data_IF_601313956461
#
_entry.id   IF_601313956461
#
_cell.length_a   1.000
_cell.length_b   1.000
_cell.length_c   1.000
_cell.angle_alpha   90.00
_cell.angle_beta   90.00
_cell.angle_gamma   90.00
#
_symmetry.space_group_name_H-M   'P 1'
#
loop_
_entity.id
_entity.type
_entity.pdbx_description
1 polymer ?
#
# COMPACT_ATOMS: atom_id res chain seq x y z
N UNK A 1 -21.89 16.77 -27.94
CA UNK A 1 -21.15 16.35 -26.47
C UNK A 1 -19.73 17.03 -26.22
N UNK A 2 -19.47 18.04 -27.05
CA UNK A 2 -17.80 18.35 -27.11
C UNK A 2 -17.62 18.63 -25.20
N UNK A 3 -16.34 17.61 -25.62
CA UNK A 3 -15.79 17.80 -24.65
C UNK A 3 -14.66 18.80 -24.34
N UNK A 4 -15.59 20.08 -23.30
CA UNK A 4 -14.75 21.38 -23.07
C UNK A 4 -13.41 20.96 -22.44
N UNK A 5 -12.47 20.98 -23.08
CA UNK A 5 -10.97 21.00 -22.64
C UNK A 5 -10.68 22.43 -22.24
N UNK A 6 -11.24 22.67 -20.74
CA UNK A 6 -10.73 23.44 -19.95
C UNK A 6 -8.98 23.33 -19.59
N UNK A 7 -8.17 24.25 -19.58
CA UNK A 7 -6.72 24.51 -19.63
C UNK A 7 -6.23 23.51 -18.25
N UNK A 8 -7.29 23.50 -17.04
CA UNK A 8 -7.24 23.44 -16.22
C UNK A 8 -7.54 21.37 -15.95
N UNK A 9 -8.33 20.47 -16.88
CA UNK A 9 -8.05 19.17 -16.52
C UNK A 9 -6.90 18.96 -17.13
N UNK A 10 -6.43 19.22 -18.38
CA UNK A 10 -4.98 18.84 -18.83
C UNK A 10 -3.56 19.40 -17.83
N UNK A 11 -3.74 20.47 -16.76
CA UNK A 11 -2.99 20.27 -16.42
C UNK A 11 -2.91 19.97 -14.95
N UNK A 12 -4.25 19.04 -14.39
CA UNK A 12 -4.05 18.50 -13.18
C UNK A 12 -3.44 17.31 -13.88
N UNK A 13 -3.99 16.44 -14.69
CA UNK A 13 -4.04 15.04 -15.59
C UNK A 13 -2.11 15.03 -15.67
N UNK A 14 -1.58 16.03 -15.84
CA UNK A 14 0.19 16.09 -15.97
C UNK A 14 1.09 16.03 -14.84
N UNK A 15 0.21 16.84 -13.85
CA UNK A 15 0.68 16.62 -12.37
C UNK A 15 0.28 15.18 -11.51
N UNK A 16 -0.74 14.87 -11.81
CA UNK A 16 -0.81 13.38 -11.37
C UNK A 16 -0.12 12.20 -11.53
N UNK A 17 -0.22 12.57 -13.37
CA UNK A 17 0.63 11.64 -14.12
C UNK A 17 2.37 11.72 -13.58
N UNK A 18 2.94 13.17 -13.34
CA UNK A 18 4.18 13.35 -12.96
C UNK A 18 4.25 13.01 -11.41
N UNK A 19 3.64 12.79 -10.72
CA UNK A 19 3.76 12.53 -8.97
C UNK A 19 3.96 11.28 -8.96
N UNK A 20 2.98 10.34 -9.78
CA UNK A 20 2.74 8.74 -10.49
C UNK A 20 4.09 8.42 -10.80
N UNK A 21 4.55 9.03 -11.53
CA UNK A 21 5.16 8.73 -12.87
C UNK A 21 6.94 9.61 -12.47
N UNK A 22 6.99 9.77 -11.12
CA UNK A 22 8.76 10.31 -9.97
C UNK A 22 8.92 8.98 -8.70
N UNK A 23 7.17 9.08 -8.27
CA UNK A 23 7.16 8.59 -6.86
C UNK A 23 7.58 7.11 -7.18
N UNK A 24 6.68 6.38 -7.90
CA UNK A 24 6.72 5.22 -7.81
C UNK A 24 8.16 4.64 -8.52
N UNK A 25 8.67 5.16 -9.40
CA UNK A 25 9.91 4.10 -9.63
C UNK A 25 11.55 4.76 -8.85
N UNK A 26 11.14 5.59 -8.07
CA UNK A 26 12.17 6.26 -6.86
C UNK A 26 12.13 5.45 -5.83
N UNK A 27 10.60 4.96 -5.66
CA UNK A 27 10.71 4.04 -4.34
C UNK A 27 10.92 2.45 -4.96
N UNK A 28 10.87 2.24 -6.20
CA UNK A 28 11.36 0.81 -6.80
C UNK A 28 12.99 1.01 -6.65
N UNK A 29 13.59 1.69 -6.75
CA UNK A 29 15.05 1.72 -6.83
C UNK A 29 15.86 1.31 -5.62
N UNK A 30 15.30 0.96 -4.62
CA UNK A 30 15.85 0.43 -3.41
C UNK A 30 15.71 -0.80 -3.40
N UNK A 31 15.50 -1.43 -3.90
CA UNK A 31 15.20 -3.22 -3.84
C UNK A 31 14.53 -3.62 -2.41
N UNK A 32 13.84 -2.81 -1.79
CA UNK A 32 12.81 -3.10 -0.31
C UNK A 32 11.98 -4.02 -1.39
N UNK A 33 11.47 -4.46 -0.11
CA UNK A 33 9.72 -5.44 -0.39
C UNK A 33 9.10 -4.49 -0.52
N UNK A 34 7.88 -4.61 -2.00
CA UNK A 34 7.26 -3.63 -2.38
C UNK A 34 6.11 -3.61 -1.26
N UNK A 35 5.66 -4.12 -0.58
CA UNK A 35 4.82 -3.63 1.17
C UNK A 35 5.55 -2.68 1.63
N UNK A 36 6.74 -2.54 2.50
CA UNK A 36 7.62 -1.65 3.13
C UNK A 36 7.73 -0.40 2.15
N UNK A 37 7.62 -0.40 1.03
CA UNK A 37 7.91 0.84 0.32
C UNK A 37 6.29 1.52 0.21
N UNK A 38 5.46 0.62 0.39
CA UNK A 38 3.75 1.06 0.24
C UNK A 38 3.46 1.69 1.48
N UNK A 39 3.76 0.76 3.23
CA UNK A 39 3.58 1.46 4.24
C UNK A 39 4.30 2.80 3.94
N UNK A 40 5.55 2.72 3.72
CA UNK A 40 6.14 4.09 4.15
C UNK A 40 5.86 5.18 3.20
N UNK A 41 5.50 4.75 2.06
CA UNK A 41 4.55 5.83 1.23
C UNK A 41 3.47 6.52 1.98
N UNK A 42 2.38 5.49 2.30
CA UNK A 42 1.11 5.91 3.57
C UNK A 42 1.70 6.32 4.55
N UNK A 43 2.77 6.09 5.32
CA UNK A 43 2.90 6.68 6.70
C UNK A 43 3.74 8.54 6.04
N UNK A 44 4.54 8.45 5.14
CA UNK A 44 4.89 9.80 5.14
C UNK A 44 3.74 10.64 4.50
N UNK A 45 3.43 10.32 3.17
CA UNK A 45 2.19 11.01 2.69
C UNK A 45 0.92 10.91 3.05
N UNK A 46 0.24 9.99 3.84
CA UNK A 46 -1.18 10.01 4.57
C UNK A 46 -1.15 11.29 5.10
N UNK A 47 -2.33 11.20 5.64
CA UNK A 47 -2.88 12.31 6.61
C UNK A 47 -1.94 12.53 8.08
N UNK A 48 -1.79 11.84 8.31
CA UNK A 48 -0.82 11.69 9.72
C UNK A 48 0.44 12.27 9.17
N UNK A 49 1.17 12.01 8.20
CA UNK A 49 1.88 12.76 7.90
C UNK A 49 2.51 13.98 7.49
N UNK A 50 2.74 14.23 6.24
CA UNK A 50 3.44 15.33 5.37
C UNK A 50 1.86 15.75 5.16
N UNK A 51 0.91 14.74 4.93
CA UNK A 51 -0.75 15.63 5.09
C UNK A 51 -1.40 16.10 6.14
N UNK A 52 -0.64 15.97 7.10
CA UNK A 52 -0.90 17.17 8.32
C UNK A 52 -0.45 18.26 7.70
N UNK A 53 0.58 18.60 7.60
CA UNK A 53 1.14 19.74 7.31
C UNK A 53 0.72 21.04 5.87
N UNK A 54 -0.02 20.35 5.41
CA UNK A 54 -1.01 20.90 3.97
C UNK A 54 -1.99 22.03 4.24
N UNK A 55 -1.99 22.40 6.30
CA UNK A 55 -2.22 23.29 6.29
C UNK A 55 -1.48 24.36 6.46
N UNK A 56 -0.33 24.65 6.63
CA UNK A 56 0.67 25.44 6.87
C UNK A 56 1.89 25.75 5.01
N UNK A 57 1.47 24.57 4.31
CA UNK A 57 1.70 24.64 2.84
C UNK A 57 1.34 24.47 1.81
N UNK A 58 0.58 24.92 1.45
CA UNK A 58 -0.28 24.93 0.16
C UNK A 58 0.10 24.00 -0.79
N UNK A 59 1.53 23.93 -0.62
CA UNK A 59 1.72 22.83 -2.04
C UNK A 59 1.71 21.95 -1.98
N UNK A 60 2.15 21.23 -0.71
CA UNK A 60 2.18 19.83 -0.27
C UNK A 60 1.13 19.13 -0.47
N UNK A 61 -0.70 19.96 -0.57
CA UNK A 61 -1.60 19.29 -1.04
C UNK A 61 -1.26 18.18 -2.42
N UNK A 62 -0.38 18.79 -3.40
CA UNK A 62 -0.14 18.03 -4.70
C UNK A 62 0.53 16.51 -4.34
N UNK A 63 1.28 16.42 -3.20
CA UNK A 63 2.27 15.60 -3.03
C UNK A 63 1.44 14.53 -1.87
N UNK A 64 0.52 14.94 -1.13
CA UNK A 64 0.21 14.13 0.12
C UNK A 64 -1.69 13.80 -0.35
N UNK A 65 -1.97 12.55 0.39
CA UNK A 65 -3.18 12.06 0.06
C UNK A 65 -4.05 12.55 1.07
N UNK A 66 -4.78 13.53 0.62
CA UNK A 66 -5.99 13.86 2.05
C UNK A 66 -7.11 13.30 2.12
N UNK A 67 -7.61 12.73 0.70
CA UNK A 67 -8.50 11.73 0.81
C UNK A 67 -8.48 10.39 0.97
N UNK A 68 -8.73 9.45 2.10
CA UNK A 68 -7.85 7.77 1.87
C UNK A 68 -8.97 7.50 1.10
N UNK A 69 -10.51 7.76 1.01
CA UNK A 69 -11.39 7.04 -0.34
C UNK A 69 -11.25 6.94 -1.40
N UNK A 70 -10.53 7.91 -1.75
CA UNK A 70 -9.73 8.02 -3.15
C UNK A 70 -8.63 7.57 -3.64
N UNK A 71 -7.99 6.57 -2.67
CA UNK A 71 -6.73 5.89 -3.05
C UNK A 71 -6.94 4.01 -2.30
N UNK A 72 -8.28 4.35 -2.10
CA UNK A 72 -8.61 2.61 -1.66
C UNK A 72 -8.44 1.48 -2.51
N UNK A 73 -9.39 2.03 -3.64
CA UNK A 73 -9.21 0.94 -5.29
C UNK A 73 -7.68 0.95 -5.43
N UNK A 74 -7.32 1.79 -5.45
CA UNK A 74 -6.07 1.64 -6.33
C UNK A 74 -4.74 0.81 -5.42
N UNK A 75 -5.47 0.73 -4.01
CA UNK A 75 -4.32 -0.11 -2.86
C UNK A 75 -4.81 -1.45 -2.64
N UNK A 76 -6.22 -1.46 -3.29
CA UNK A 76 -6.39 -2.71 -3.31
C UNK A 76 -6.09 -3.47 -4.47
N UNK A 77 -6.17 -2.63 -5.91
CA UNK A 77 -5.55 -3.48 -6.95
C UNK A 77 -3.74 -3.93 -6.47
N UNK A 78 -3.12 -3.24 -6.06
CA UNK A 78 -2.18 -3.49 -5.55
C UNK A 78 -1.78 -4.67 -5.27
N UNK A 79 -2.75 -5.14 -3.91
CA UNK A 79 -2.09 -5.49 -3.10
C UNK A 79 -2.69 -7.04 -3.64
N UNK A 80 -3.97 -7.30 -4.68
CA UNK A 80 -4.57 -8.24 -5.68
C UNK A 80 -3.03 -8.64 -6.51
N UNK A 81 -2.47 -7.60 -7.15
CA UNK A 81 -1.43 -7.81 -8.16
C UNK A 81 -0.07 -8.23 -7.26
N UNK A 82 0.43 -7.79 -6.19
CA UNK A 82 0.93 -8.66 -5.43
C UNK A 82 0.86 -10.10 -4.86
N UNK A 83 -0.39 -10.57 -4.53
CA UNK A 83 -0.58 -11.58 -4.20
C UNK A 83 -1.01 -13.04 -5.46
N UNK A 84 -1.20 -11.87 -6.20
CA UNK A 84 -1.08 -13.09 -8.15
C UNK A 84 0.55 -13.21 -8.22
N UNK A 85 1.39 -12.11 -8.06
CA UNK A 85 3.00 -12.08 -8.43
C UNK A 85 3.37 -13.35 -7.31
N UNK A 86 2.79 -13.36 -6.01
CA UNK A 86 3.44 -14.33 -5.37
C UNK A 86 3.08 -15.45 -5.97
N UNK A 87 1.98 -15.88 -6.10
CA UNK A 87 1.03 -16.82 -6.06
C UNK A 87 1.55 -17.78 -7.62
N UNK A 88 1.89 -16.38 -8.67
CA UNK A 88 2.81 -17.30 -9.94
C UNK A 88 4.48 -17.58 -9.54
N UNK A 89 5.06 -17.02 -8.45
CA UNK A 89 6.38 -17.36 -8.11
C UNK A 89 6.16 -18.80 -7.40
N UNK A 90 5.41 -19.33 -6.69
CA UNK A 90 5.21 -20.51 -5.93
C UNK A 90 4.43 -21.45 -6.60
N UNK A 91 5.95 -22.40 -7.64
CA UNK A 91 4.70 -23.55 -7.70
C UNK A 91 4.94 -24.57 -6.68
N UNK A 92 3.65 -25.58 -7.40
CA UNK A 92 2.94 -26.27 -6.75
C UNK A 92 4.15 -27.77 -5.73
N UNK A 93 5.06 -27.90 -6.56
CA UNK A 93 6.06 -28.95 -6.27
C UNK A 93 6.90 -28.24 -4.80
N UNK A 94 6.93 -26.61 -5.10
CA UNK A 94 8.16 -26.37 -3.64
C UNK A 94 7.08 -25.77 -2.67
N UNK A 95 5.52 -25.65 -2.89
CA UNK A 95 4.77 -25.83 -1.85
C UNK A 95 4.58 -27.26 -1.19
N UNK A 96 4.33 -28.29 -1.98
CA UNK A 96 3.88 -29.64 -1.35
C UNK A 96 5.68 -29.83 -0.65
N UNK A 97 6.91 -29.63 -1.34
CA UNK A 97 8.02 -29.98 -0.37
C UNK A 97 7.96 -29.31 0.81
N UNK A 98 7.56 -28.20 0.91
CA UNK A 98 7.30 -27.00 2.01
C UNK A 98 5.93 -27.51 3.04
N UNK A 99 4.86 -28.23 2.80
CA UNK A 99 3.59 -28.22 3.09
C UNK A 99 4.04 -28.38 4.45
N UNK A 100 4.81 -28.66 5.18
CA UNK A 100 4.76 -29.54 6.51
C UNK A 100 5.08 -28.02 7.12
N UNK A 101 6.29 -27.27 7.08
CA UNK A 101 6.33 -25.83 7.44
C UNK A 101 5.52 -25.04 7.10
N UNK A 102 5.04 -25.23 6.02
CA UNK A 102 3.53 -23.88 5.93
C UNK A 102 2.77 -23.99 6.84
N UNK A 103 1.48 -25.57 6.29
CA UNK A 103 0.84 -25.43 6.74
C UNK A 103 0.25 -26.70 8.42
N UNK A 104 1.72 -26.66 8.79
CA UNK A 104 1.56 -26.78 9.85
C UNK A 104 2.53 -26.15 10.94
N UNK A 105 3.60 -25.63 10.65
CA UNK A 105 4.03 -25.03 11.61
C UNK A 105 3.64 -23.18 11.72
N UNK A 106 3.79 -22.96 10.16
CA UNK A 106 3.06 -21.68 9.76
C UNK A 106 1.75 -21.22 9.97
N UNK A 107 0.76 -22.01 10.39
CA UNK A 107 -0.62 -21.96 10.61
C UNK A 107 -0.80 -21.94 11.95
N UNK A 108 0.38 -23.03 12.88
CA UNK A 108 0.14 -22.96 14.18
C UNK A 108 0.82 -21.60 15.02
N UNK A 109 1.51 -21.04 14.25
CA UNK A 109 2.06 -19.80 14.68
C UNK A 109 1.26 -18.18 14.20
N UNK A 110 0.49 -18.74 13.09
CA UNK A 110 -0.35 -17.65 12.94
C UNK A 110 -1.54 -17.67 14.00
N UNK A 111 -1.97 -19.00 13.77
CA UNK A 111 -3.20 -18.67 15.03
C UNK A 111 -2.88 -18.43 16.33
N UNK A 112 -1.60 -19.10 16.98
CA UNK A 112 -0.49 -18.59 18.48
C UNK A 112 -0.45 -17.27 18.38
N UNK A 113 -0.18 -16.84 17.28
CA UNK A 113 0.32 -15.37 17.50
C UNK A 113 -0.59 -14.18 17.73
N UNK A 114 -2.00 -14.92 16.61
CA UNK A 114 -3.45 -13.85 16.57
C UNK A 114 -3.71 -13.82 17.98
N UNK A 115 -4.04 -15.59 18.46
CA UNK A 115 -4.45 -15.66 19.99
C UNK A 115 -3.69 -15.19 20.89
N UNK A 116 -2.55 -14.92 20.79
CA UNK A 116 -1.90 -13.83 22.31
C UNK A 116 -2.36 -12.76 21.67
N UNK A 117 -1.94 -11.96 20.58
CA UNK A 117 -2.42 -10.73 19.87
C UNK A 117 -3.99 -10.23 20.74
N UNK A 118 -4.59 -11.41 20.30
CA UNK A 118 -6.00 -11.25 20.38
C UNK A 118 -6.41 -10.88 21.86
N UNK A 119 -6.03 -11.94 22.58
CA UNK A 119 -6.36 -11.71 23.75
C UNK A 119 -5.41 -11.22 24.69
N UNK A 120 -4.17 -10.38 24.64
CA UNK A 120 -3.63 -9.75 25.05
C UNK A 120 -4.42 -8.04 25.13
N UNK A 121 -5.03 -7.83 23.67
CA UNK A 121 -5.55 -6.47 23.53
C UNK A 121 -7.01 -6.35 24.50
N UNK A 122 -7.57 -7.73 24.64
CA UNK A 122 -8.90 -8.15 25.30
C UNK A 122 -8.87 -7.96 26.83
N UNK A 123 -7.84 -8.20 27.82
CA UNK A 123 -7.32 -7.93 28.74
C UNK A 123 -6.98 -6.32 28.91
N UNK A 124 -6.47 -5.67 27.60
CA UNK A 124 -6.21 -4.28 27.95
C UNK A 124 -7.09 -3.35 27.56
N UNK A 125 -8.95 -4.11 27.60
CA UNK A 125 -10.12 -3.42 27.72
C UNK A 125 -9.97 -2.70 26.01
N UNK A 126 -9.50 -2.87 24.77
CA UNK A 126 -9.64 -2.44 23.70
C UNK A 126 -10.61 -3.74 22.70
#
# INVERSE_FOLDING_TARGET
MALRLDNQGFSDTLVILGAAGLVIPAFARFRVSPVIGFILVGLLVGPAGLGSLTGSVPWLYYLTISNPESIEPFAEFGIILLLFSIGLELSFKRLWSMKRLVFGTGAAELIGSALIIGTALHFIGQ
#
